data_IF_080476027638
#
_entry.id   IF_080476027638
#
_cell.length_a   1.000
_cell.length_b   1.000
_cell.length_c   1.000
_cell.angle_alpha   90.00
_cell.angle_beta   90.00
_cell.angle_gamma   90.00
#
_symmetry.space_group_name_H-M   'P 1'
#
loop_
_entity.id
_entity.type
_entity.pdbx_description
1 polymer ?
#
# COMPACT_ATOMS: atom_id res chain seq x y z
N UNK A 1 27.40 -1.75 -25.60
CA UNK A 1 26.13 -2.10 -24.87
C UNK A 1 24.54 -2.94 -25.81
N UNK A 2 24.00 -3.77 -25.02
CA UNK A 2 23.09 -4.04 -25.87
C UNK A 2 21.84 -2.90 -26.10
N UNK A 3 21.05 -3.10 -26.73
CA UNK A 3 19.50 -2.15 -26.33
C UNK A 3 18.47 -3.31 -25.10
N UNK A 4 18.54 -2.58 -24.26
CA UNK A 4 17.81 -2.23 -22.98
C UNK A 4 16.26 -2.84 -23.74
N UNK A 5 15.98 -2.35 -24.52
CA UNK A 5 14.21 -2.28 -24.91
C UNK A 5 14.25 -3.56 -25.46
N UNK A 6 14.85 -4.69 -25.44
CA UNK A 6 14.48 -5.62 -26.18
C UNK A 6 14.37 -6.63 -25.25
N UNK A 7 14.54 -6.27 -24.08
CA UNK A 7 13.80 -7.07 -22.77
C UNK A 7 12.82 -6.56 -22.05
N UNK A 8 12.01 -5.30 -22.44
CA UNK A 8 11.12 -4.57 -21.58
C UNK A 8 9.71 -5.51 -22.55
N UNK A 9 8.82 -5.39 -21.78
CA UNK A 9 7.28 -5.93 -22.99
C UNK A 9 7.05 -4.70 -23.61
N UNK A 10 6.38 -4.79 -24.58
CA UNK A 10 6.12 -4.16 -25.49
C UNK A 10 5.07 -2.76 -25.21
N UNK A 11 3.67 -3.41 -24.36
CA UNK A 11 2.85 -2.31 -23.97
C UNK A 11 3.57 -1.52 -22.87
N UNK A 12 4.95 -1.62 -21.78
CA UNK A 12 5.09 -1.20 -21.09
C UNK A 12 5.90 0.38 -22.30
N UNK A 13 5.93 -0.11 -23.13
CA UNK A 13 6.61 1.49 -23.98
C UNK A 13 5.26 2.60 -24.67
N UNK A 14 3.86 2.16 -24.52
CA UNK A 14 2.50 2.83 -24.69
C UNK A 14 2.13 3.35 -23.24
N UNK A 15 2.69 2.55 -21.84
CA UNK A 15 1.63 2.71 -20.65
C UNK A 15 2.24 4.11 -20.31
N UNK A 16 0.99 4.88 -19.34
CA UNK A 16 1.20 6.02 -19.14
C UNK A 16 1.61 6.34 -17.80
N UNK A 17 2.78 6.91 -17.77
CA UNK A 17 2.90 7.81 -16.08
C UNK A 17 1.79 7.15 -15.19
N UNK A 18 1.90 7.23 -14.12
CA UNK A 18 1.21 7.13 -12.99
C UNK A 18 1.48 8.46 -12.01
N UNK A 19 0.83 9.83 -11.87
CA UNK A 19 1.37 10.24 -11.06
C UNK A 19 0.40 10.93 -10.04
N UNK A 20 1.21 11.29 -9.24
CA UNK A 20 1.14 11.53 -7.51
C UNK A 20 1.22 13.28 -7.28
N UNK A 21 1.75 13.40 -8.66
CA UNK A 21 2.27 15.40 -8.07
C UNK A 21 1.29 16.08 -7.16
N UNK A 22 -0.19 15.74 -7.35
CA UNK A 22 -0.58 16.35 -6.41
C UNK A 22 -0.60 16.44 -4.85
N UNK A 23 0.25 15.42 -4.89
CA UNK A 23 0.72 15.32 -3.36
C UNK A 23 2.19 16.17 -3.18
N UNK A 24 3.02 16.16 -4.24
CA UNK A 24 4.38 17.13 -4.03
C UNK A 24 3.65 18.60 -4.04
N UNK A 25 2.44 18.66 -4.57
CA UNK A 25 2.26 20.17 -4.67
C UNK A 25 1.92 20.96 -3.27
N UNK A 26 0.85 19.90 -2.67
CA UNK A 26 0.48 19.90 -1.55
C UNK A 26 1.38 20.50 -0.31
N UNK A 27 2.18 19.32 -0.39
CA UNK A 27 3.93 19.64 0.37
C UNK A 27 4.62 20.92 0.38
N UNK A 28 4.67 21.36 -1.15
CA UNK A 28 5.37 22.70 -1.12
C UNK A 28 4.62 23.60 -1.03
N UNK A 29 3.39 23.36 -1.10
CA UNK A 29 2.08 24.77 -0.43
C UNK A 29 1.41 24.07 0.71
N UNK A 30 1.90 24.37 2.29
CA UNK A 30 1.62 23.64 3.44
C UNK A 30 0.39 24.44 4.16
N UNK A 31 0.16 25.88 3.24
CA UNK A 31 -1.25 26.29 3.61
C UNK A 31 -2.16 26.10 3.07
N UNK A 32 -2.82 25.00 1.80
CA UNK A 32 -3.51 24.39 1.20
C UNK A 32 -4.45 23.87 1.53
N UNK A 33 -5.67 23.54 1.71
CA UNK A 33 -6.37 22.84 2.30
C UNK A 33 -6.64 21.64 1.56
N UNK A 34 -5.91 20.46 1.70
CA UNK A 34 -5.88 19.03 1.34
C UNK A 34 -6.93 18.05 1.31
N UNK A 35 -7.10 18.20 0.04
CA UNK A 35 -8.70 17.53 -0.38
C UNK A 35 -8.62 16.86 -1.49
N UNK A 36 -7.71 16.78 -2.13
CA UNK A 36 -7.44 16.10 -3.64
C UNK A 36 -7.20 14.55 -3.59
N UNK A 37 -7.01 13.81 -2.86
CA UNK A 37 -6.60 12.34 -2.73
C UNK A 37 -7.33 11.40 -1.27
N UNK A 38 -8.23 11.93 -0.95
CA UNK A 38 -9.37 11.41 0.17
C UNK A 38 -8.30 10.95 1.31
N UNK A 39 -7.24 11.49 1.19
CA UNK A 39 -6.66 11.67 3.27
C UNK A 39 -7.50 11.71 4.12
N UNK A 40 -7.79 11.05 5.49
CA UNK A 40 -8.20 11.76 6.49
C UNK A 40 -7.75 12.80 6.84
N UNK A 41 -9.02 13.77 7.14
CA UNK A 41 -8.29 15.15 7.87
C UNK A 41 -7.71 14.92 9.85
N UNK A 42 -8.48 13.73 10.47
CA UNK A 42 -7.97 13.44 11.39
C UNK A 42 -6.85 12.65 11.57
N UNK A 43 -5.96 12.60 12.62
CA UNK A 43 -4.82 12.08 12.85
C UNK A 43 -5.14 10.80 13.12
N UNK A 44 -4.29 9.79 13.06
CA UNK A 44 -3.80 8.59 13.71
C UNK A 44 -4.10 8.36 15.26
N UNK A 45 -5.28 7.28 15.65
CA UNK A 45 -4.85 7.21 17.20
C UNK A 45 -3.83 7.12 17.72
N UNK A 46 -4.07 7.35 19.09
CA UNK A 46 -3.36 7.14 20.13
C UNK A 46 -2.42 5.86 20.26
N UNK A 47 -2.97 5.25 20.10
CA UNK A 47 -2.58 3.40 20.16
C UNK A 47 -2.49 3.10 19.10
N UNK A 48 -1.99 3.72 18.00
CA UNK A 48 -1.65 3.22 16.82
C UNK A 48 -0.13 4.04 16.66
N UNK A 49 -0.22 5.21 17.30
CA UNK A 49 1.37 5.95 17.16
C UNK A 49 1.95 5.68 18.36
N UNK A 50 1.50 5.01 19.44
CA UNK A 50 2.29 4.05 20.04
C UNK A 50 2.60 2.68 20.04
N UNK A 51 2.25 2.12 18.73
CA UNK A 51 1.89 0.35 18.30
C UNK A 51 3.22 1.12 17.52
N UNK A 52 3.15 1.55 16.65
CA UNK A 52 4.30 2.28 15.83
C UNK A 52 6.10 2.68 16.47
N UNK A 53 5.66 3.29 17.58
CA UNK A 53 6.82 3.39 17.87
C UNK A 53 7.30 2.42 19.01
N UNK A 54 6.27 1.49 19.61
CA UNK A 54 7.16 0.27 20.41
C UNK A 54 8.07 -0.46 18.85
N UNK A 55 7.12 -0.53 17.87
CA UNK A 55 7.13 -1.45 16.79
C UNK A 55 8.85 -1.17 16.45
N UNK A 56 9.02 0.03 16.07
CA UNK A 56 10.53 0.84 15.04
C UNK A 56 11.91 0.42 15.95
N UNK A 57 11.11 0.17 17.25
CA UNK A 57 12.74 -0.45 18.11
C UNK A 57 13.01 -1.92 17.87
N UNK A 58 12.12 -3.00 16.78
CA UNK A 58 12.56 -3.87 16.66
C UNK A 58 12.46 -3.81 14.89
N UNK A 59 12.77 -2.35 14.40
CA UNK A 59 12.52 -2.67 12.79
C UNK A 59 13.76 -3.31 12.09
N UNK A 60 14.70 -3.83 13.06
CA UNK A 60 15.98 -4.94 12.51
C UNK A 60 15.64 -5.96 12.78
N UNK A 61 14.16 -6.72 12.64
CA UNK A 61 13.94 -7.97 12.13
C UNK A 61 12.60 -8.12 11.61
N UNK A 62 13.05 -9.04 10.86
CA UNK A 62 11.78 -9.19 9.42
C UNK A 62 10.60 -9.39 10.27
N UNK A 63 9.36 -8.71 9.70
CA UNK A 63 7.87 -9.29 10.08
C UNK A 63 7.57 -10.34 9.55
N UNK A 64 6.85 -11.94 10.19
CA UNK A 64 6.44 -12.85 10.17
C UNK A 64 5.04 -12.43 9.00
N UNK A 65 4.42 -13.71 9.30
CA UNK A 65 3.25 -13.81 8.24
C UNK A 65 1.76 -13.15 8.64
N UNK A 66 1.41 -12.23 9.30
CA UNK A 66 0.77 -11.54 9.72
C UNK A 66 -0.54 -12.19 10.42
N UNK A 67 -0.22 -13.21 11.25
CA UNK A 67 -1.41 -14.07 11.25
C UNK A 67 -1.76 -13.40 12.40
N UNK A 68 -1.44 -12.37 13.61
CA UNK A 68 -2.21 -11.86 14.44
C UNK A 68 -3.18 -10.53 13.21
N UNK A 69 -2.79 -9.88 12.73
CA UNK A 69 -3.93 -9.18 11.87
C UNK A 69 -4.76 -10.08 11.16
N UNK A 70 -4.74 -10.64 9.92
CA UNK A 70 -5.32 -11.65 9.63
C UNK A 70 -6.60 -12.20 10.51
N UNK A 71 -6.16 -12.61 11.52
CA UNK A 71 -7.11 -13.43 12.63
C UNK A 71 -8.57 -12.42 12.98
N UNK A 72 -7.33 -11.21 13.43
CA UNK A 72 -8.39 -9.88 14.54
C UNK A 72 -9.29 -9.59 12.84
N UNK A 73 -9.30 -9.62 11.85
CA UNK A 73 -9.94 -8.84 10.92
C UNK A 73 -11.16 -9.81 10.42
N UNK A 74 -10.55 -11.22 10.49
CA UNK A 74 -11.44 -12.79 10.13
C UNK A 74 -12.59 -12.28 11.48
N UNK A 75 -12.34 -12.27 12.53
CA UNK A 75 -13.13 -11.93 13.66
C UNK A 75 -13.97 -11.17 13.76
N UNK A 76 -13.41 -9.74 13.18
CA UNK A 76 -14.43 -8.49 12.93
C UNK A 76 -15.54 -8.89 12.09
N UNK A 77 -15.06 -9.63 11.18
CA UNK A 77 -15.99 -9.31 9.91
C UNK A 77 -16.69 -10.78 9.52
N UNK A 78 -17.13 -11.91 10.50
CA UNK A 78 -16.84 -13.28 11.23
C UNK A 78 -16.69 -14.08 9.55
N UNK A 79 -15.75 -13.81 9.34
CA UNK A 79 -14.99 -14.24 8.14
C UNK A 79 -13.76 -16.00 9.17
N UNK A 80 -13.53 -16.88 8.19
CA UNK A 80 -12.37 -17.77 8.45
C UNK A 80 -11.02 -16.66 8.24
N UNK A 81 -10.17 -17.30 9.35
CA UNK A 81 -8.62 -16.86 8.52
C UNK A 81 -8.46 -17.22 6.91
N UNK A 82 -8.34 -17.80 6.12
CA UNK A 82 -7.96 -18.29 4.84
C UNK A 82 -8.55 -17.36 3.31
N UNK A 83 -9.69 -16.39 4.45
CA UNK A 83 -10.41 -15.86 3.56
C UNK A 83 -10.36 -14.29 3.60
N UNK A 84 -9.43 -14.29 4.57
CA UNK A 84 -8.28 -12.84 4.69
C UNK A 84 -6.64 -12.61 4.34
N UNK A 85 -6.65 -12.21 3.12
CA UNK A 85 -5.16 -11.36 2.78
C UNK A 85 -4.81 -10.04 3.04
N UNK A 86 -3.61 -10.16 2.97
CA UNK A 86 -2.95 -8.82 3.51
C UNK A 86 -2.00 -8.35 2.58
N UNK A 87 -2.14 -7.12 1.97
CA UNK A 87 -0.62 -6.38 1.30
C UNK A 87 -0.62 -5.06 1.61
N UNK A 88 0.04 -4.31 0.89
CA UNK A 88 1.03 -2.65 1.63
C UNK A 88 0.09 -2.62 1.11
N UNK A 89 -1.13 -2.29 1.26
CA UNK A 89 -2.21 -1.27 0.42
C UNK A 89 -2.90 -1.88 -0.41
N UNK A 90 -4.32 -1.81 -0.62
CA UNK A 90 -5.34 -2.79 -1.61
C UNK A 90 -4.65 -2.58 -3.19
N UNK A 91 -3.94 -1.74 -3.43
CA UNK A 91 -3.38 -1.76 -4.70
C UNK A 91 -2.93 -2.87 -5.09
N UNK A 92 -1.78 -3.10 -4.05
CA UNK A 92 -1.29 -4.34 -4.48
C UNK A 92 -2.06 -6.07 -4.41
N UNK A 93 -2.73 -6.16 -3.66
CA UNK A 93 -3.93 -7.04 -4.22
C UNK A 93 -4.89 -7.03 -5.26
N UNK A 94 -4.68 -5.83 -5.58
CA UNK A 94 -5.55 -5.58 -7.26
C UNK A 94 -4.54 -6.21 -8.28
N UNK A 95 -3.00 -5.40 -8.25
CA UNK A 95 -2.24 -6.16 -9.20
C UNK A 95 -1.89 -7.72 -8.74
N UNK A 96 -2.07 -8.16 -7.87
CA UNK A 96 -2.05 -9.80 -7.92
C UNK A 96 -3.17 -10.22 -8.55
N UNK A 97 -4.37 -9.96 -8.09
CA UNK A 97 -5.99 -10.21 -8.86
C UNK A 97 -5.47 -10.35 -10.40
N UNK A 98 -4.94 -9.07 -10.49
CA UNK A 98 -4.99 -9.29 -11.94
C UNK A 98 -4.09 -10.23 -13.05
N UNK A 99 -2.97 -10.19 -12.22
CA UNK A 99 -1.85 -11.52 -12.78
C UNK A 99 -2.05 -13.00 -12.33
N UNK A 100 -3.26 -12.93 -11.69
CA UNK A 100 -3.46 -14.17 -11.39
C UNK A 100 -5.27 -14.61 -13.06
N UNK A 101 -5.42 -13.69 -12.94
CA UNK A 101 -6.65 -13.86 -13.62
C UNK A 101 -7.01 -13.16 -15.27
N UNK A 102 -6.06 -12.43 -15.25
CA UNK A 102 -6.24 -11.64 -16.56
C UNK A 102 -4.40 -11.98 -17.34
N UNK A 103 -4.38 -12.71 -18.26
CA UNK A 103 -3.54 -13.05 -18.93
C UNK A 103 -3.12 -12.07 -20.25
#
# INVERSE_FOLDING_TARGET
MSDVKKHIVPWMHEAKYYSIQSVDDAYDNPHWARMSINECPMKPSDKVVQAVADAVKNGNRYPGTQNRLRTKIADLHGLSYENVWTGNGSSELIDATMRIFVA
#
